data_IF_315156982328
#
_entry.id   IF_315156982328
#
_cell.length_a   1.000
_cell.length_b   1.000
_cell.length_c   1.000
_cell.angle_alpha   90.00
_cell.angle_beta   90.00
_cell.angle_gamma   90.00
#
_symmetry.space_group_name_H-M   'P 1'
#
loop_
_entity.id
_entity.type
_entity.pdbx_description
1 polymer ?
#
# COMPACT_ATOMS: atom_id res chain seq x y z
N UNK A 1 -17.94 26.26 41.09
CA UNK A 1 -17.77 26.09 39.81
C UNK A 1 -16.53 25.44 38.99
N UNK A 2 -17.53 23.94 38.87
CA UNK A 2 -16.31 22.55 38.44
C UNK A 2 -15.66 23.24 36.83
N UNK A 3 -14.94 23.68 36.48
CA UNK A 3 -14.81 23.69 35.14
C UNK A 3 -14.33 22.20 34.40
N UNK A 4 -14.99 21.18 34.52
CA UNK A 4 -14.65 20.08 33.70
C UNK A 4 -14.03 20.23 32.12
N UNK A 5 -12.72 20.38 31.88
CA UNK A 5 -12.41 20.64 30.49
C UNK A 5 -12.67 19.38 30.47
N UNK A 6 -13.52 19.44 28.79
CA UNK A 6 -13.60 18.21 28.21
C UNK A 6 -12.08 18.33 27.12
N UNK A 7 -11.35 17.63 27.21
CA UNK A 7 -10.21 17.04 26.81
C UNK A 7 -10.31 15.99 26.12
N UNK A 8 -11.25 16.50 24.68
CA UNK A 8 -10.93 16.00 23.43
C UNK A 8 -9.76 15.65 23.49
N UNK A 9 -9.52 14.26 23.44
CA UNK A 9 -8.22 13.69 23.28
C UNK A 9 -7.92 14.16 21.47
N UNK A 10 -7.07 15.02 21.31
CA UNK A 10 -6.97 15.11 19.29
C UNK A 10 -6.57 14.16 19.13
N UNK A 11 -7.46 13.15 18.43
CA UNK A 11 -6.84 12.23 17.56
C UNK A 11 -6.50 12.32 16.67
N UNK A 12 -5.03 12.24 15.77
CA UNK A 12 -4.56 12.03 14.82
C UNK A 12 -5.16 11.21 14.05
N UNK A 13 -4.95 11.16 12.38
CA UNK A 13 -5.61 10.44 11.58
C UNK A 13 -4.42 10.47 10.23
N UNK A 14 -3.84 9.20 9.70
CA UNK A 14 -3.09 9.33 8.54
C UNK A 14 -3.67 8.86 7.41
N UNK A 15 -3.19 9.87 6.42
CA UNK A 15 -3.95 9.11 4.63
C UNK A 15 -2.64 9.12 4.18
N UNK A 16 -2.15 8.12 4.27
CA UNK A 16 -1.04 7.45 3.09
C UNK A 16 -1.57 7.30 1.93
N UNK A 17 -1.24 9.02 1.00
CA UNK A 17 -1.29 8.59 -0.85
C UNK A 17 -0.15 7.90 -1.64
N UNK A 18 1.09 8.57 -0.69
CA UNK A 18 2.18 8.39 -1.09
C UNK A 18 2.82 7.38 -1.98
N UNK A 19 3.30 6.95 -2.88
CA UNK A 19 3.66 5.92 -3.80
C UNK A 19 4.24 6.22 -4.97
N UNK A 20 5.38 5.52 -5.24
CA UNK A 20 6.19 5.31 -6.72
C UNK A 20 5.24 4.95 -7.61
N UNK A 21 4.94 5.77 -8.79
CA UNK A 21 4.44 5.91 -10.34
C UNK A 21 4.98 6.06 -11.05
N UNK A 22 5.96 5.18 -11.49
CA UNK A 22 7.21 5.39 -12.78
C UNK A 22 7.22 4.31 -13.61
N UNK A 23 6.67 4.51 -14.71
CA UNK A 23 6.32 4.17 -15.87
C UNK A 23 7.61 3.74 -16.90
N UNK A 24 8.55 4.19 -16.66
CA UNK A 24 9.46 4.34 -17.28
C UNK A 24 10.88 3.96 -16.67
N UNK A 25 10.25 2.79 -15.86
CA UNK A 25 11.01 2.25 -14.83
C UNK A 25 12.84 1.62 -15.48
N UNK A 26 13.59 1.54 -14.83
CA UNK A 26 14.45 0.62 -15.68
C UNK A 26 15.01 -0.63 -14.74
N UNK A 27 15.31 -0.27 -13.27
CA UNK A 27 15.26 -1.22 -12.14
C UNK A 27 13.90 -1.10 -11.30
N UNK A 28 13.36 -2.37 -11.44
CA UNK A 28 11.99 -2.58 -10.68
C UNK A 28 12.16 -2.47 -9.61
N UNK A 29 13.01 -3.11 -8.73
CA UNK A 29 13.58 -3.59 -7.67
C UNK A 29 13.76 -1.85 -6.89
N UNK A 30 14.75 -0.96 -7.30
CA UNK A 30 15.21 -0.07 -6.83
C UNK A 30 14.25 1.19 -6.99
N UNK A 31 13.79 1.00 -8.18
CA UNK A 31 12.42 1.94 -8.40
C UNK A 31 10.98 2.11 -7.81
N UNK A 32 10.77 0.83 -7.72
CA UNK A 32 9.27 0.16 -7.94
C UNK A 32 9.12 -0.51 -6.58
N UNK A 33 9.73 -1.70 -6.56
CA UNK A 33 9.51 -2.53 -5.43
C UNK A 33 9.67 -2.50 -4.10
N UNK A 34 10.85 -2.18 -3.98
CA UNK A 34 11.90 -1.72 -2.51
C UNK A 34 11.40 -0.51 -1.89
N UNK A 35 11.12 0.46 -2.10
CA UNK A 35 10.80 2.19 -2.31
C UNK A 35 9.32 1.94 -1.95
N UNK A 36 8.14 1.43 -2.53
CA UNK A 36 6.97 0.85 -2.37
C UNK A 36 6.55 0.23 -1.10
N UNK A 37 7.50 -0.78 -0.81
CA UNK A 37 7.18 -1.60 0.43
C UNK A 37 7.67 -0.62 1.73
N UNK A 38 9.04 -0.50 1.54
CA UNK A 38 9.65 0.68 2.63
C UNK A 38 8.83 1.63 3.09
N UNK A 39 8.71 2.49 2.56
CA UNK A 39 7.82 3.58 2.32
C UNK A 39 6.18 3.39 3.20
N UNK A 40 5.49 2.07 2.95
CA UNK A 40 4.69 1.75 3.67
C UNK A 40 4.51 1.74 4.46
N UNK A 41 5.66 0.29 5.36
CA UNK A 41 6.21 -0.12 6.55
C UNK A 41 6.70 1.16 7.22
N UNK A 42 7.92 1.76 6.64
CA UNK A 42 8.18 3.16 7.23
C UNK A 42 7.15 4.29 8.07
N UNK A 43 5.91 4.51 7.40
CA UNK A 43 4.95 5.50 7.76
C UNK A 43 4.18 4.90 9.23
N UNK A 44 4.08 3.15 8.84
CA UNK A 44 3.33 2.65 10.15
C UNK A 44 4.53 2.88 11.36
N UNK A 45 6.05 2.17 11.29
CA UNK A 45 6.89 1.77 12.38
C UNK A 45 7.04 3.11 12.90
N UNK A 46 7.28 4.42 11.71
CA UNK A 46 7.41 6.06 12.58
C UNK A 46 6.41 6.16 13.21
N UNK A 47 4.95 5.97 12.75
CA UNK A 47 3.80 6.30 13.43
C UNK A 47 3.90 5.82 15.06
N UNK A 48 3.87 4.32 15.15
CA UNK A 48 3.92 3.64 16.26
C UNK A 48 5.28 4.17 16.85
N UNK A 49 6.33 4.57 16.65
CA UNK A 49 7.40 4.65 17.56
C UNK A 49 7.20 6.24 18.02
N UNK A 50 6.96 7.30 17.40
CA UNK A 50 7.18 9.00 17.47
C UNK A 50 5.71 9.89 17.66
N UNK A 51 4.87 8.62 17.70
CA UNK A 51 3.04 9.32 18.04
C UNK A 51 1.94 8.74 18.07
N UNK A 52 1.89 8.42 19.45
CA UNK A 52 1.10 7.39 19.77
C UNK A 52 -0.19 8.25 19.72
N UNK A 53 -0.57 8.97 19.49
CA UNK A 53 -2.02 9.59 19.66
C UNK A 53 -2.49 9.66 17.78
N UNK A 54 -1.73 9.07 16.86
CA UNK A 54 -2.42 8.46 15.85
C UNK A 54 -3.12 7.07 16.03
N UNK A 55 -4.41 7.50 15.65
CA UNK A 55 -5.41 6.41 16.07
C UNK A 55 -6.00 5.32 14.98
N UNK A 56 -5.85 6.32 13.61
CA UNK A 56 -6.11 5.36 12.42
C UNK A 56 -5.35 6.03 11.64
N UNK A 57 -4.66 5.19 10.70
CA UNK A 57 -4.02 5.40 9.09
C UNK A 57 -4.77 4.54 8.05
N UNK A 58 -4.58 5.12 7.15
CA UNK A 58 -5.71 4.65 5.93
C UNK A 58 -4.51 4.64 5.06
N UNK A 59 -4.29 3.64 4.06
CA UNK A 59 -3.15 2.90 3.12
C UNK A 59 -4.23 3.03 1.93
N UNK A 60 -3.65 4.00 0.58
CA UNK A 60 -3.96 4.26 -0.56
C UNK A 60 -3.56 3.24 -1.19
N UNK A 61 -4.06 1.91 -1.12
CA UNK A 61 -3.20 0.79 -2.35
C UNK A 61 -4.04 0.98 -3.50
N UNK A 62 -4.36 -0.51 -4.56
CA UNK A 62 -4.50 -0.28 -5.87
C UNK A 62 -5.82 -1.37 -6.33
N UNK A 63 -6.38 -1.28 -7.26
CA UNK A 63 -7.12 -2.46 -7.60
C UNK A 63 -6.23 -3.18 -8.46
N UNK A 64 -4.51 -3.17 -8.71
CA UNK A 64 -3.42 -4.12 -8.69
C UNK A 64 -3.08 -5.09 -7.87
N UNK A 65 -3.54 -4.86 -6.76
CA UNK A 65 -3.61 -5.60 -5.72
C UNK A 65 -4.34 -6.51 -5.72
N UNK A 66 -5.38 -6.94 -6.21
CA UNK A 66 -6.38 -7.86 -6.62
C UNK A 66 -6.43 -8.57 -7.63
N UNK A 67 -5.78 -7.66 -9.25
CA UNK A 67 -6.28 -8.19 -9.78
C UNK A 67 -4.74 -9.37 -10.34
N UNK A 68 -5.54 -10.69 -10.93
CA UNK A 68 -4.84 -11.60 -11.72
C UNK A 68 -4.23 -10.93 -12.99
N UNK A 69 -3.14 -10.82 -13.43
CA UNK A 69 -2.91 -10.48 -14.85
C UNK A 69 -2.46 -11.11 -15.81
N UNK A 70 -2.51 -12.69 -14.97
CA UNK A 70 -1.94 -13.72 -15.95
C UNK A 70 -3.28 -14.58 -16.71
N UNK A 71 -5.11 -13.81 -15.67
CA UNK A 71 -5.85 -14.28 -16.64
C UNK A 71 -6.45 -13.46 -17.85
N UNK A 72 -5.85 -12.10 -17.81
CA UNK A 72 -6.25 -11.15 -19.46
C UNK A 72 -7.53 -10.69 -18.87
N UNK A 73 -8.44 -10.86 -20.17
CA UNK A 73 -9.63 -9.91 -19.43
C UNK A 73 -10.93 -10.29 -18.78
N UNK A 74 -10.56 -11.87 -18.11
CA UNK A 74 -11.34 -12.72 -17.54
C UNK A 74 -12.51 -12.63 -17.26
N UNK A 75 -13.51 -12.90 -18.78
CA UNK A 75 -14.99 -12.17 -18.61
C UNK A 75 -15.89 -13.49 -17.70
N UNK A 76 -16.74 -12.56 -17.22
CA UNK A 76 -17.62 -13.62 -15.85
C UNK A 76 -17.09 -13.70 -15.02
N UNK A 77 -15.70 -13.32 -14.45
CA UNK A 77 -15.28 -13.11 -13.45
C UNK A 77 -16.03 -12.10 -12.30
N UNK A 78 -15.50 -12.07 -11.21
CA UNK A 78 -15.68 -10.51 -10.66
C UNK A 78 -15.24 -10.59 -9.72
N UNK A 79 -14.32 -9.61 -9.56
CA UNK A 79 -13.47 -9.65 -8.30
C UNK A 79 -13.57 -9.06 -6.87
N UNK A 80 -13.01 -9.76 -5.79
CA UNK A 80 -13.44 -9.12 -4.51
C UNK A 80 -11.98 -8.72 -3.64
N UNK A 81 -12.93 -8.29 -2.53
CA UNK A 81 -11.54 -7.97 -1.70
C UNK A 81 -10.98 -9.24 -1.00
N UNK A 82 -11.59 -10.01 -1.02
CA UNK A 82 -10.57 -11.55 -0.54
C UNK A 82 -9.32 -11.75 -1.98
N UNK A 83 -9.33 -11.09 -2.51
CA UNK A 83 -8.73 -11.43 -4.47
C UNK A 83 -7.20 -10.97 -3.57
N UNK A 84 -6.14 -11.35 -4.06
CA UNK A 84 -4.95 -11.02 -4.56
C UNK A 84 -4.44 -11.65 -5.31
N UNK A 85 -4.12 -10.77 -5.86
CA UNK A 85 -2.74 -10.53 -7.26
C UNK A 85 -1.78 -11.73 -6.84
N UNK A 86 -1.88 -12.53 -7.79
CA UNK A 86 -0.83 -13.69 -7.44
C UNK A 86 1.02 -13.38 -8.34
N UNK A 87 1.14 -12.15 -8.32
CA UNK A 87 2.18 -12.18 -9.08
C UNK A 87 3.77 -12.80 -8.08
N UNK A 88 5.08 -13.25 -8.57
CA UNK A 88 5.73 -12.98 -8.00
C UNK A 88 6.71 -12.03 -7.73
N UNK A 89 7.72 -12.09 -7.11
CA UNK A 89 8.33 -11.08 -6.89
C UNK A 89 9.88 -11.08 -8.35
N UNK A 90 9.77 -12.72 -8.90
CA UNK A 90 10.41 -12.97 -10.38
C UNK A 90 9.59 -12.57 -11.63
N UNK A 91 8.36 -12.50 -11.25
CA UNK A 91 7.22 -11.96 -12.53
C UNK A 91 7.07 -10.94 -12.37
N UNK A 92 7.24 -10.14 -11.48
CA UNK A 92 7.59 -8.01 -10.83
C UNK A 92 8.52 -7.71 -11.90
N UNK A 93 9.93 -8.54 -11.90
CA UNK A 93 10.82 -8.05 -12.70
C UNK A 93 10.92 -8.11 -14.14
N UNK A 94 9.52 -8.33 -14.63
CA UNK A 94 9.29 -8.66 -16.11
C UNK A 94 9.43 -7.76 -16.87
N UNK A 95 8.51 -6.76 -16.56
CA UNK A 95 8.07 -5.24 -17.23
C UNK A 95 7.85 -3.84 -16.43
N UNK A 96 7.96 -2.80 -16.54
CA UNK A 96 7.39 -2.26 -16.07
C UNK A 96 5.88 -2.28 -15.31
N UNK A 97 5.13 -2.48 -16.07
CA UNK A 97 3.64 -2.71 -15.39
C UNK A 97 3.54 -3.97 -14.72
N UNK A 98 4.14 -5.06 -14.56
CA UNK A 98 3.99 -6.09 -14.07
C UNK A 98 5.04 -5.40 -12.47
N UNK A 99 5.67 -5.15 -12.59
CA UNK A 99 6.81 -4.23 -11.10
C UNK A 99 6.08 -3.65 -10.42
N UNK A 100 4.99 -2.32 -11.60
CA UNK A 100 3.75 -1.72 -10.75
C UNK A 100 2.70 -2.31 -10.18
N UNK A 101 2.16 -3.70 -10.65
CA UNK A 101 1.29 -4.43 -10.03
C UNK A 101 1.57 -4.88 -9.16
N UNK A 102 3.09 -5.58 -8.68
CA UNK A 102 3.99 -5.89 -7.91
C UNK A 102 3.90 -5.41 -6.45
N UNK A 103 4.19 -3.92 -6.93
CA UNK A 103 4.44 -2.89 -5.64
C UNK A 103 3.48 -2.55 -4.87
N UNK A 104 2.17 -2.56 -5.61
CA UNK A 104 1.13 -2.42 -4.67
C UNK A 104 0.62 -3.40 -3.93
N UNK A 105 1.08 -4.57 -4.40
CA UNK A 105 0.87 -5.83 -3.81
C UNK A 105 1.34 -5.89 -2.99
N UNK A 106 2.81 -5.96 -2.78
CA UNK A 106 3.62 -6.11 -1.94
C UNK A 106 3.77 -5.34 -0.54
N UNK A 107 3.24 -4.20 -1.41
CA UNK A 107 3.39 -2.70 -0.11
C UNK A 107 2.16 -2.90 0.75
N UNK A 108 1.01 -3.27 -0.42
CA UNK A 108 -0.45 -3.19 1.18
C UNK A 108 -0.37 -4.80 1.53
N UNK A 109 0.48 -5.81 1.03
CA UNK A 109 0.97 -7.19 2.14
C UNK A 109 1.46 -6.83 3.18
N UNK A 110 2.50 -5.68 3.07
CA UNK A 110 3.13 -5.80 4.18
C UNK A 110 2.59 -4.57 5.34
N UNK A 111 1.59 -4.16 4.91
CA UNK A 111 0.91 -3.29 5.90
C UNK A 111 -0.08 -3.86 6.56
N UNK A 112 -0.75 -4.96 6.43
CA UNK A 112 -1.33 -6.01 7.49
C UNK A 112 -0.56 -6.96 8.39
#
# INVERSE_FOLDING_TARGET
>A
MHLTRLSRELTVQVIYTASPVIFNATDFDTELLQPAISSTTGILEGNQKYNSAVSRVVITSSFASVLDPTQGQRPGYVYAEADWNPLTVEQANSSPVMAYLASKTFAERAAF
#
